data_IF_500590261592
#
_entry.id   IF_500590261592
#
_cell.length_a   1.000
_cell.length_b   1.000
_cell.length_c   1.000
_cell.angle_alpha   90.00
_cell.angle_beta   90.00
_cell.angle_gamma   90.00
#
_symmetry.space_group_name_H-M   'P 1'
#
loop_
_entity.id
_entity.type
_entity.pdbx_description
1 polymer ?
#
# COMPACT_ATOMS: atom_id res chain seq x y z
N UNK A 5 -2.30 -6.52 -8.98
CA UNK A 5 -3.32 -5.74 -9.78
C UNK A 5 -4.70 -6.25 -9.42
N UNK A 6 -5.28 -7.05 -10.30
CA UNK A 6 -6.61 -7.60 -10.07
C UNK A 6 -6.51 -8.95 -9.35
N UNK A 7 -5.28 -9.36 -9.06
CA UNK A 7 -5.01 -10.63 -8.38
C UNK A 7 -5.24 -10.38 -6.88
N UNK A 8 -6.19 -9.49 -6.63
CA UNK A 8 -6.57 -9.06 -5.29
C UNK A 8 -7.60 -10.00 -4.65
N UNK A 9 -7.96 -9.70 -3.40
CA UNK A 9 -8.91 -10.51 -2.63
C UNK A 9 -9.30 -9.64 -1.44
N UNK A 10 -10.59 -9.61 -1.11
CA UNK A 10 -10.99 -8.81 0.04
C UNK A 10 -12.31 -9.32 0.59
N UNK A 11 -12.59 -8.99 1.84
CA UNK A 11 -13.83 -9.45 2.42
C UNK A 11 -14.42 -8.59 3.52
N UNK A 12 -15.74 -8.48 3.51
CA UNK A 12 -16.45 -7.70 4.52
C UNK A 12 -16.25 -8.29 5.92
N UNK A 13 -16.79 -7.56 6.89
CA UNK A 13 -16.74 -7.88 8.31
C UNK A 13 -16.11 -9.21 8.69
N UNK A 14 -14.99 -9.13 9.41
CA UNK A 14 -14.28 -10.33 9.82
C UNK A 14 -13.79 -10.30 11.25
N UNK A 15 -13.26 -11.42 11.72
CA UNK A 15 -12.73 -11.51 13.07
C UNK A 15 -11.42 -12.29 13.06
N UNK A 16 -10.41 -11.83 13.79
CA UNK A 16 -9.13 -12.53 13.84
C UNK A 16 -8.94 -13.20 15.19
N UNK A 17 -8.50 -14.45 15.20
CA UNK A 17 -8.34 -15.18 16.45
C UNK A 17 -6.90 -15.50 16.80
N UNK A 18 -6.49 -15.18 18.04
CA UNK A 18 -5.12 -15.49 18.44
C UNK A 18 -5.21 -16.78 19.24
N UNK A 19 -4.78 -17.86 18.59
CA UNK A 19 -4.81 -19.20 19.15
C UNK A 19 -6.12 -19.56 19.85
N UNK A 20 -7.24 -18.95 19.45
CA UNK A 20 -8.50 -19.28 20.07
C UNK A 20 -9.25 -18.10 20.66
N UNK A 21 -8.56 -17.01 20.92
CA UNK A 21 -9.26 -15.86 21.48
C UNK A 21 -9.58 -14.86 20.40
N UNK A 22 -10.84 -14.43 20.33
CA UNK A 22 -11.24 -13.45 19.34
C UNK A 22 -10.59 -12.17 19.86
N UNK A 24 -10.51 -8.78 17.87
CA UNK A 24 -10.80 -7.56 17.12
C UNK A 24 -11.78 -7.82 15.98
N UNK A 25 -12.92 -7.14 16.04
CA UNK A 25 -13.90 -7.31 14.98
C UNK A 25 -13.46 -6.42 13.85
N UNK A 26 -12.53 -6.95 13.05
CA UNK A 26 -11.99 -6.20 11.93
C UNK A 26 -12.98 -6.09 10.76
N UNK A 27 -13.23 -4.85 10.37
CA UNK A 27 -14.15 -4.56 9.26
C UNK A 27 -13.46 -4.83 7.94
N UNK A 28 -13.72 -4.00 6.94
CA UNK A 28 -13.13 -4.14 5.63
C UNK A 28 -11.65 -4.47 5.63
N UNK A 29 -11.28 -5.50 4.88
CA UNK A 29 -9.87 -5.87 4.77
C UNK A 29 -9.64 -6.25 3.32
N UNK A 30 -8.43 -6.05 2.81
CA UNK A 30 -8.14 -6.40 1.41
C UNK A 30 -6.70 -6.89 1.20
N UNK A 31 -6.54 -8.18 0.90
CA UNK A 31 -5.22 -8.76 0.69
C UNK A 31 -4.78 -8.82 -0.75
N UNK A 32 -3.65 -9.50 -0.95
CA UNK A 32 -3.04 -9.62 -2.26
C UNK A 32 -2.17 -10.87 -2.45
N UNK A 33 -2.71 -11.98 -2.91
CA UNK A 33 -1.86 -13.15 -3.09
C UNK A 33 -0.69 -12.79 -3.99
N UNK A 34 0.53 -12.96 -3.50
CA UNK A 34 1.69 -12.61 -4.30
C UNK A 34 1.92 -13.61 -5.42
N UNK A 35 2.09 -13.09 -6.62
CA UNK A 35 2.34 -13.89 -7.81
C UNK A 35 3.83 -13.87 -8.07
N UNK A 36 4.57 -14.79 -7.46
CA UNK A 36 6.02 -14.78 -7.63
C UNK A 36 6.67 -15.97 -8.32
N UNK A 37 7.59 -15.66 -9.23
CA UNK A 37 8.39 -16.66 -9.93
C UNK A 37 7.61 -17.75 -10.67
N UNK A 38 8.18 -18.94 -10.61
CA UNK A 38 7.63 -20.13 -11.24
C UNK A 38 6.32 -20.61 -10.62
N UNK A 39 5.20 -20.00 -11.02
CA UNK A 39 3.90 -20.39 -10.49
C UNK A 39 2.80 -19.71 -11.30
N UNK A 40 2.29 -20.42 -12.31
CA UNK A 40 1.25 -19.87 -13.17
C UNK A 40 0.21 -19.04 -12.43
N UNK A 41 -0.88 -19.69 -12.01
CA UNK A 41 -1.95 -19.00 -11.32
C UNK A 41 -2.14 -19.52 -9.91
N UNK A 42 -1.41 -18.93 -8.96
CA UNK A 42 -1.48 -19.33 -7.55
C UNK A 42 -2.88 -19.23 -6.96
N UNK A 44 -6.11 -18.47 -8.37
CA UNK A 44 -7.11 -19.25 -9.08
C UNK A 44 -7.28 -20.64 -8.51
N UNK A 45 -6.18 -21.36 -8.35
CA UNK A 45 -6.25 -22.72 -7.82
C UNK A 45 -5.88 -22.86 -6.35
N UNK A 46 -6.73 -22.32 -5.49
CA UNK A 46 -6.55 -22.39 -4.04
C UNK A 46 -7.97 -22.18 -3.55
N UNK A 48 -10.37 -22.76 -5.62
CA UNK A 48 -10.94 -23.95 -6.24
C UNK A 48 -9.84 -24.93 -6.59
N UNK A 49 -9.29 -25.60 -5.58
CA UNK A 49 -8.26 -26.57 -5.87
C UNK A 49 -7.20 -26.82 -4.83
N UNK A 50 -6.51 -27.94 -5.00
CA UNK A 50 -5.42 -28.39 -4.13
C UNK A 50 -4.14 -27.77 -4.66
N UNK A 51 -3.39 -27.11 -3.79
CA UNK A 51 -2.16 -26.50 -4.25
C UNK A 51 -1.14 -26.36 -3.14
N UNK A 52 0.01 -25.77 -3.47
CA UNK A 52 1.07 -25.56 -2.51
C UNK A 52 0.51 -24.73 -1.37
N UNK A 53 1.05 -24.96 -0.17
CA UNK A 53 0.62 -24.24 1.02
C UNK A 53 1.07 -22.77 0.91
N UNK A 54 1.36 -22.36 -0.31
CA UNK A 54 1.78 -20.99 -0.54
C UNK A 54 0.67 -20.01 -0.24
N UNK A 55 0.23 -19.30 -1.27
CA UNK A 55 -0.80 -18.28 -1.14
C UNK A 55 -0.35 -17.26 -0.11
N UNK A 56 0.96 -17.12 0.03
CA UNK A 56 1.53 -16.17 0.95
C UNK A 56 1.23 -14.82 0.31
N UNK A 57 1.17 -13.73 1.09
CA UNK A 57 0.92 -12.42 0.49
C UNK A 57 0.99 -11.22 1.41
N UNK A 58 0.65 -10.04 0.90
CA UNK A 58 0.63 -8.87 1.77
C UNK A 58 -0.77 -8.32 1.67
N UNK A 59 -1.11 -7.38 2.53
CA UNK A 59 -2.45 -6.83 2.48
C UNK A 59 -2.65 -5.65 3.40
N UNK A 60 -3.91 -5.28 3.60
CA UNK A 60 -4.22 -4.18 4.48
C UNK A 60 -5.63 -4.38 4.99
N UNK A 61 -5.93 -3.75 6.11
CA UNK A 61 -7.25 -3.92 6.66
C UNK A 61 -7.47 -2.89 7.73
N UNK A 62 -8.72 -2.58 8.00
CA UNK A 62 -9.04 -1.58 9.02
C UNK A 62 -9.89 -2.21 10.12
N UNK A 63 -9.54 -1.91 11.37
CA UNK A 63 -10.30 -2.46 12.47
C UNK A 63 -11.55 -1.63 12.77
N UNK A 64 -12.55 -2.30 13.35
CA UNK A 64 -13.82 -1.68 13.72
C UNK A 64 -13.73 -1.18 15.17
N UNK A 65 -13.62 -2.11 16.11
CA UNK A 65 -13.52 -1.71 17.53
C UNK A 65 -12.22 -2.26 18.12
N UNK A 66 -11.71 -1.63 19.17
CA UNK A 66 -10.48 -2.08 19.79
C UNK A 66 -10.60 -2.28 21.29
N UNK A 67 -10.52 -3.54 21.72
CA UNK A 67 -10.63 -3.85 23.13
C UNK A 67 -9.35 -3.49 23.87
N UNK A 68 -9.50 -2.72 24.94
CA UNK A 68 -8.35 -2.31 25.75
C UNK A 68 -7.48 -3.53 25.96
N UNK A 69 -8.13 -4.61 26.38
CA UNK A 69 -7.42 -5.85 26.64
C UNK A 69 -6.45 -6.12 25.50
N UNK A 70 -6.99 -6.16 24.29
CA UNK A 70 -6.15 -6.43 23.12
C UNK A 70 -4.94 -5.48 23.04
N UNK A 71 -5.20 -4.18 23.10
CA UNK A 71 -4.11 -3.23 23.02
C UNK A 71 -3.06 -3.63 24.04
N UNK A 72 -3.44 -3.58 25.32
CA UNK A 72 -2.53 -3.97 26.39
C UNK A 72 -1.88 -5.31 26.02
N UNK A 73 -2.66 -6.23 25.47
CA UNK A 73 -2.08 -7.51 25.10
C UNK A 73 -0.95 -7.28 24.12
N UNK A 76 2.31 -6.05 25.57
CA UNK A 76 3.14 -7.07 26.20
C UNK A 76 3.93 -7.84 25.16
N UNK A 77 3.42 -7.81 23.93
CA UNK A 77 4.07 -8.51 22.83
C UNK A 77 5.24 -7.72 22.26
N UNK A 78 4.98 -6.45 21.97
CA UNK A 78 6.02 -5.59 21.43
C UNK A 78 7.08 -5.45 22.51
N UNK A 79 6.68 -5.65 23.76
CA UNK A 79 7.64 -5.57 24.86
C UNK A 79 8.68 -6.63 24.54
N UNK A 80 8.22 -7.88 24.48
CA UNK A 80 9.09 -9.02 24.19
C UNK A 80 9.61 -8.91 22.77
N UNK A 81 9.24 -7.80 22.13
CA UNK A 81 9.68 -7.54 20.77
C UNK A 81 9.36 -8.63 19.78
N UNK A 82 8.11 -9.07 19.78
CA UNK A 82 7.73 -10.10 18.84
C UNK A 82 6.38 -9.83 18.24
N UNK A 83 6.16 -10.32 17.02
CA UNK A 83 4.89 -10.16 16.35
C UNK A 83 4.25 -11.53 16.27
N UNK A 84 3.07 -11.68 16.88
CA UNK A 84 2.25 -12.89 16.95
C UNK A 84 1.52 -13.17 15.63
N UNK A 85 1.10 -14.42 15.43
CA UNK A 85 0.37 -14.77 14.21
C UNK A 85 -1.10 -14.96 14.50
N UNK A 86 -1.93 -14.08 13.97
CA UNK A 86 -3.37 -14.17 14.17
C UNK A 86 -3.96 -14.85 12.94
N UNK A 87 -5.19 -15.35 13.08
CA UNK A 87 -5.87 -16.00 11.98
C UNK A 87 -7.09 -15.15 11.70
N UNK A 88 -7.11 -14.48 10.54
CA UNK A 88 -8.22 -13.62 10.22
C UNK A 88 -9.32 -14.32 9.47
N UNK A 89 -10.45 -14.53 10.12
CA UNK A 89 -11.54 -15.22 9.46
C UNK A 89 -12.74 -14.33 9.16
N UNK A 90 -12.83 -13.88 7.91
CA UNK A 90 -13.92 -13.00 7.49
C UNK A 90 -14.88 -13.62 6.49
N UNK A 91 -15.78 -12.77 5.99
CA UNK A 91 -16.77 -13.14 4.99
C UNK A 91 -16.37 -12.52 3.65
N UNK A 92 -16.13 -13.36 2.65
CA UNK A 92 -15.71 -12.92 1.33
C UNK A 92 -16.67 -11.94 0.67
N UNK A 93 -16.12 -10.93 0.02
CA UNK A 93 -16.94 -9.93 -0.66
C UNK A 93 -16.69 -9.87 -2.17
N UNK A 94 -16.70 -11.01 -2.84
CA UNK A 94 -16.50 -11.02 -4.28
C UNK A 94 -17.88 -10.76 -4.89
N UNK A 95 -18.03 -9.62 -5.54
CA UNK A 95 -19.33 -9.27 -6.14
C UNK A 95 -19.65 -10.12 -7.35
N UNK A 96 -18.62 -10.60 -8.04
CA UNK A 96 -18.85 -11.42 -9.21
C UNK A 96 -19.79 -12.56 -8.85
N UNK A 97 -19.70 -13.02 -7.60
CA UNK A 97 -20.56 -14.10 -7.10
C UNK A 97 -20.48 -15.33 -7.99
N UNK A 98 -19.27 -15.72 -8.36
CA UNK A 98 -19.09 -16.90 -9.20
C UNK A 98 -19.86 -18.08 -8.63
N UNK A 99 -20.16 -18.01 -7.34
CA UNK A 99 -20.90 -19.07 -6.65
C UNK A 99 -21.98 -18.47 -5.73
N UNK A 100 -21.54 -17.85 -4.63
CA UNK A 100 -22.45 -17.24 -3.68
C UNK A 100 -21.66 -16.39 -2.71
N UNK A 101 -21.60 -16.81 -1.44
CA UNK A 101 -20.83 -16.09 -0.41
C UNK A 101 -20.19 -17.07 0.60
N UNK A 102 -18.86 -17.13 0.57
CA UNK A 102 -18.10 -18.03 1.45
C UNK A 102 -17.19 -17.31 2.43
N UNK A 103 -16.72 -18.07 3.43
CA UNK A 103 -15.80 -17.51 4.43
C UNK A 103 -14.39 -17.55 3.87
N UNK A 104 -13.61 -16.58 4.28
CA UNK A 104 -12.23 -16.50 3.86
C UNK A 104 -11.40 -16.42 5.11
N UNK A 105 -10.37 -17.26 5.21
CA UNK A 105 -9.50 -17.19 6.36
C UNK A 105 -8.12 -16.80 5.82
N UNK A 106 -7.32 -16.12 6.64
CA UNK A 106 -5.98 -15.72 6.23
C UNK A 106 -5.00 -16.27 7.21
N UNK A 107 -4.55 -17.49 6.98
CA UNK A 107 -3.62 -18.07 7.90
C UNK A 107 -2.39 -17.23 8.10
N UNK A 108 -2.01 -17.11 9.36
CA UNK A 108 -0.84 -16.37 9.78
C UNK A 108 -0.73 -14.92 9.39
N UNK A 109 -1.85 -14.20 9.43
CA UNK A 109 -1.83 -12.77 9.13
C UNK A 109 -1.00 -12.21 10.28
N UNK A 110 -0.20 -11.20 9.98
CA UNK A 110 0.65 -10.65 11.03
C UNK A 110 0.97 -9.18 10.90
N UNK A 111 0.55 -8.38 11.87
CA UNK A 111 0.86 -6.95 11.85
C UNK A 111 2.00 -6.64 12.77
N UNK A 112 2.40 -5.38 12.77
CA UNK A 112 3.46 -4.90 13.65
C UNK A 112 2.76 -4.54 14.96
N UNK A 113 3.17 -5.21 16.02
CA UNK A 113 2.60 -5.00 17.36
C UNK A 113 2.31 -3.53 17.61
N UNK A 114 3.40 -2.78 17.74
CA UNK A 114 3.38 -1.36 18.00
C UNK A 114 2.29 -0.67 17.20
N UNK A 115 2.29 -0.95 15.90
CA UNK A 115 1.31 -0.35 14.99
C UNK A 115 -0.09 -0.55 15.57
N UNK A 116 -0.33 -1.70 16.19
CA UNK A 116 -1.63 -1.95 16.77
C UNK A 116 -1.82 -1.25 18.10
N UNK A 117 -0.80 -1.25 18.96
CA UNK A 117 -0.92 -0.57 20.24
C UNK A 117 -1.34 0.87 19.97
N UNK A 118 -0.75 1.44 18.92
CA UNK A 118 -1.01 2.82 18.52
C UNK A 118 -2.44 3.13 18.07
N UNK A 119 -3.32 2.14 18.12
CA UNK A 119 -4.70 2.36 17.70
C UNK A 119 -5.50 3.18 18.70
N UNK A 120 -4.94 3.40 19.88
CA UNK A 120 -5.61 4.18 20.91
C UNK A 120 -4.63 4.79 21.92
N UNK A 127 -2.92 6.05 10.90
CA UNK A 127 -4.26 5.88 10.36
C UNK A 127 -4.86 4.53 10.76
N UNK A 128 -6.06 4.23 10.25
CA UNK A 128 -6.74 2.98 10.58
C UNK A 128 -6.40 1.82 9.66
N UNK A 129 -5.93 2.11 8.46
CA UNK A 129 -5.57 1.05 7.51
C UNK A 129 -4.25 0.45 7.92
N UNK A 130 -4.31 -0.66 8.61
CA UNK A 130 -3.08 -1.27 9.05
C UNK A 130 -2.60 -2.33 8.10
N UNK A 131 -1.27 -2.42 7.91
CA UNK A 131 -0.70 -3.42 7.00
C UNK A 131 -0.54 -4.75 7.71
N UNK A 132 -0.39 -5.84 6.97
CA UNK A 132 -0.22 -7.15 7.59
C UNK A 132 0.19 -8.15 6.54
N UNK A 133 0.80 -9.25 6.93
CA UNK A 133 1.23 -10.19 5.92
C UNK A 133 0.92 -11.63 6.23
N UNK A 134 -0.21 -12.09 5.70
CA UNK A 134 -0.65 -13.46 5.92
C UNK A 134 0.31 -14.38 5.21
N UNK A 135 0.32 -15.66 5.57
CA UNK A 135 1.23 -16.62 4.93
C UNK A 135 0.45 -17.62 4.09
N UNK A 136 -0.88 -17.52 4.13
CA UNK A 136 -1.75 -18.39 3.34
C UNK A 136 -3.21 -17.98 3.49
N UNK A 137 -3.96 -18.11 2.40
CA UNK A 137 -5.35 -17.74 2.44
C UNK A 137 -6.22 -18.97 2.17
N UNK A 138 -7.55 -18.83 2.27
CA UNK A 138 -8.43 -19.99 2.08
C UNK A 138 -9.92 -19.60 2.02
N UNK A 139 -10.74 -20.39 1.34
CA UNK A 139 -12.17 -20.13 1.24
C UNK A 139 -12.84 -21.47 1.50
N UNK A 140 -12.68 -21.99 2.72
CA UNK A 140 -13.21 -23.27 3.18
C UNK A 140 -14.67 -23.60 3.02
N UNK A 141 -15.55 -22.76 3.55
CA UNK A 141 -16.97 -23.05 3.50
C UNK A 141 -17.80 -21.98 2.83
N UNK A 142 -19.07 -22.29 2.53
CA UNK A 142 -19.92 -21.29 1.90
C UNK A 142 -20.50 -20.43 3.00
N UNK A 143 -21.82 -20.45 3.19
CA UNK A 143 -22.42 -19.63 4.23
C UNK A 143 -23.96 -19.75 4.27
N UNK B 5 4.62 4.04 8.90
CA UNK B 5 3.50 4.45 9.80
C UNK B 5 3.23 5.92 9.54
N UNK B 6 3.72 6.77 10.43
CA UNK B 6 3.51 8.20 10.28
C UNK B 6 4.69 8.83 9.54
N UNK B 7 5.62 7.99 9.11
CA UNK B 7 6.80 8.41 8.36
C UNK B 7 6.36 8.59 6.91
N UNK B 8 5.08 8.93 6.75
CA UNK B 8 4.46 9.10 5.46
C UNK B 8 4.74 10.47 4.83
N UNK B 9 4.18 10.70 3.64
CA UNK B 9 4.38 11.95 2.89
C UNK B 9 3.38 11.95 1.75
N UNK B 10 2.64 13.03 1.59
CA UNK B 10 1.66 13.08 0.51
C UNK B 10 1.40 14.50 0.07
N UNK B 11 0.89 14.65 -1.15
CA UNK B 11 0.60 15.97 -1.65
C UNK B 11 -0.53 16.03 -2.67
N UNK B 12 -1.26 17.13 -2.64
CA UNK B 12 -2.38 17.35 -3.55
C UNK B 12 -1.87 17.53 -5.00
N UNK B 13 -2.82 17.73 -5.90
CA UNK B 13 -2.59 17.91 -7.33
C UNK B 13 -1.14 18.08 -7.78
N UNK B 14 -0.70 17.17 -8.65
CA UNK B 14 0.66 17.22 -9.16
C UNK B 14 0.80 16.76 -10.60
N UNK B 15 1.98 16.94 -11.17
CA UNK B 15 2.24 16.56 -12.55
C UNK B 15 3.57 15.79 -12.66
N UNK B 16 3.61 14.70 -13.43
CA UNK B 16 4.86 13.93 -13.58
C UNK B 16 5.44 14.12 -14.99
N UNK B 17 6.73 14.43 -15.06
CA UNK B 17 7.37 14.71 -16.34
C UNK B 17 8.35 13.65 -16.81
N UNK B 18 8.17 13.13 -18.01
CA UNK B 18 9.10 12.14 -18.52
C UNK B 18 10.12 12.94 -19.31
N UNK B 19 11.33 12.97 -18.80
CA UNK B 19 12.42 13.73 -19.40
C UNK B 19 11.99 15.06 -20.04
N UNK B 20 10.96 15.70 -19.50
CA UNK B 20 10.53 16.98 -20.04
C UNK B 20 9.08 17.11 -20.45
N UNK B 21 8.49 16.00 -20.87
CA UNK B 21 7.11 16.01 -21.30
C UNK B 21 6.15 15.73 -20.15
N UNK B 22 5.21 16.64 -19.93
CA UNK B 22 4.23 16.44 -18.88
C UNK B 22 3.37 15.31 -19.43
N UNK B 24 0.63 13.43 -17.33
CA UNK B 24 -0.52 13.02 -16.53
C UNK B 24 -0.69 13.94 -15.34
N UNK B 25 -1.83 14.60 -15.30
CA UNK B 25 -2.12 15.49 -14.18
C UNK B 25 -2.61 14.57 -13.09
N UNK B 26 -1.65 14.01 -12.35
CA UNK B 26 -1.96 13.09 -11.27
C UNK B 26 -2.46 13.82 -10.03
N UNK B 27 -3.59 13.35 -9.50
CA UNK B 27 -4.17 13.97 -8.32
C UNK B 27 -3.54 13.47 -7.04
N UNK B 28 -4.35 13.29 -6.01
CA UNK B 28 -3.85 12.81 -4.73
C UNK B 28 -2.84 11.69 -4.90
N UNK B 29 -1.77 11.79 -4.12
CA UNK B 29 -0.70 10.80 -4.12
C UNK B 29 -0.14 10.78 -2.71
N UNK B 30 0.35 9.63 -2.28
CA UNK B 30 0.91 9.52 -0.94
C UNK B 30 2.04 8.49 -0.93
N UNK B 31 3.26 8.94 -0.67
CA UNK B 31 4.41 8.06 -0.66
C UNK B 31 4.81 7.65 0.74
N UNK B 32 5.97 7.01 0.86
CA UNK B 32 6.48 6.52 2.14
C UNK B 32 8.00 6.36 2.21
N UNK B 33 8.74 7.38 2.62
CA UNK B 33 10.19 7.18 2.71
C UNK B 33 10.48 5.94 3.54
N UNK B 34 11.25 5.01 2.99
CA UNK B 34 11.57 3.79 3.70
C UNK B 34 12.63 4.02 4.75
N UNK B 35 12.34 3.59 5.98
CA UNK B 35 13.24 3.71 7.12
C UNK B 35 13.95 2.37 7.28
N UNK B 36 15.07 2.21 6.58
CA UNK B 36 15.78 0.95 6.65
C UNK B 36 17.19 0.99 7.21
N UNK B 37 17.47 -0.01 8.05
CA UNK B 37 18.76 -0.23 8.68
C UNK B 37 19.37 0.95 9.45
N UNK B 38 20.68 1.09 9.30
CA UNK B 38 21.47 2.12 9.95
C UNK B 38 21.22 3.51 9.42
N UNK B 39 20.17 4.17 9.90
CA UNK B 39 19.82 5.52 9.47
C UNK B 39 18.76 6.06 10.40
N UNK B 40 19.17 6.83 11.39
CA UNK B 40 18.24 7.39 12.36
C UNK B 40 16.94 7.91 11.73
N UNK B 41 16.93 9.18 11.35
CA UNK B 41 15.75 9.80 10.76
C UNK B 41 15.99 10.29 9.34
N UNK B 42 15.82 9.40 8.37
CA UNK B 42 16.03 9.74 6.96
C UNK B 42 15.20 10.94 6.48
N UNK B 44 13.07 13.23 8.18
CA UNK B 44 13.29 14.45 8.93
C UNK B 44 14.35 15.31 8.29
N UNK B 45 15.52 14.74 8.06
CA UNK B 45 16.61 15.51 7.46
C UNK B 45 16.80 15.33 5.96
N UNK B 46 15.84 15.84 5.20
CA UNK B 46 15.89 15.78 3.74
C UNK B 46 14.99 16.95 3.38
N UNK B 48 14.42 19.26 5.56
CA UNK B 48 15.20 20.32 6.17
C UNK B 48 16.62 19.82 6.40
N UNK B 49 17.40 19.72 5.33
CA UNK B 49 18.77 19.27 5.51
C UNK B 49 19.46 18.53 4.38
N UNK B 50 20.79 18.48 4.48
CA UNK B 50 21.66 17.81 3.52
C UNK B 50 21.81 16.37 3.99
N UNK B 51 21.51 15.43 3.12
CA UNK B 51 21.64 14.04 3.50
C UNK B 51 21.94 13.16 2.31
N UNK B 52 22.04 11.85 2.57
CA UNK B 52 22.32 10.88 1.52
C UNK B 52 21.27 11.04 0.43
N UNK B 53 21.65 10.70 -0.78
CA UNK B 53 20.73 10.79 -1.92
C UNK B 53 19.67 9.70 -1.76
N UNK B 54 19.55 9.18 -0.53
CA UNK B 54 18.57 8.16 -0.25
C UNK B 54 17.16 8.64 -0.48
N UNK B 55 16.34 8.55 0.58
CA UNK B 55 14.94 8.97 0.50
C UNK B 55 14.23 8.10 -0.53
N UNK B 56 14.73 6.88 -0.69
CA UNK B 56 14.15 5.92 -1.62
C UNK B 56 12.89 5.45 -0.92
N UNK B 57 11.92 4.95 -1.66
CA UNK B 57 10.72 4.46 -1.01
C UNK B 57 9.64 3.91 -1.92
N UNK B 58 8.49 3.61 -1.33
CA UNK B 58 7.35 3.11 -2.10
C UNK B 58 6.20 4.07 -1.93
N UNK B 59 5.10 3.79 -2.59
CA UNK B 59 3.97 4.69 -2.48
C UNK B 59 2.77 4.30 -3.31
N UNK B 60 1.88 5.26 -3.46
CA UNK B 60 0.67 5.06 -4.23
C UNK B 60 0.13 6.42 -4.65
N UNK B 61 -0.62 6.45 -5.73
CA UNK B 61 -1.17 7.70 -6.19
C UNK B 61 -2.26 7.41 -7.19
N UNK B 62 -3.16 8.37 -7.37
CA UNK B 62 -4.25 8.19 -8.33
C UNK B 62 -4.20 9.27 -9.39
N UNK B 63 -4.41 8.89 -10.64
CA UNK B 63 -4.38 9.85 -11.71
C UNK B 63 -5.74 10.51 -11.94
N UNK B 64 -5.69 11.75 -12.41
CA UNK B 64 -6.87 12.55 -12.71
C UNK B 64 -7.35 12.29 -14.14
N UNK B 65 -6.56 12.69 -15.12
CA UNK B 65 -6.94 12.46 -16.52
C UNK B 65 -5.87 11.60 -17.21
N UNK B 66 -6.24 10.95 -18.31
CA UNK B 66 -5.29 10.12 -19.02
C UNK B 66 -5.26 10.39 -20.51
N UNK B 67 -4.18 10.99 -20.97
CA UNK B 67 -4.04 11.30 -22.38
C UNK B 67 -3.75 10.04 -23.21
N UNK B 68 -4.59 9.81 -24.22
CA UNK B 68 -4.43 8.67 -25.10
C UNK B 68 -2.96 8.54 -25.43
N UNK B 69 -2.37 9.64 -25.84
CA UNK B 69 -0.95 9.69 -26.19
C UNK B 69 -0.15 8.91 -25.16
N UNK B 70 -0.24 9.36 -23.91
CA UNK B 70 0.46 8.75 -22.81
C UNK B 70 0.24 7.22 -22.77
N UNK B 71 -1.01 6.79 -22.73
CA UNK B 71 -1.29 5.37 -22.69
C UNK B 71 -0.51 4.68 -23.80
N UNK B 72 -0.81 5.05 -25.05
CA UNK B 72 -0.11 4.49 -26.21
C UNK B 72 1.39 4.58 -25.96
N UNK B 73 1.83 5.70 -25.38
CA UNK B 73 3.24 5.83 -25.12
C UNK B 73 3.67 4.68 -24.22
N UNK B 76 4.12 1.35 -25.87
CA UNK B 76 5.36 1.20 -26.60
C UNK B 76 6.49 0.86 -25.65
N UNK B 77 6.30 1.24 -24.38
CA UNK B 77 7.32 0.96 -23.38
C UNK B 77 7.24 -0.47 -22.87
N UNK B 78 6.05 -0.89 -22.48
CA UNK B 78 5.88 -2.24 -21.99
C UNK B 78 6.19 -3.19 -23.12
N UNK B 79 6.05 -2.70 -24.35
CA UNK B 79 6.37 -3.54 -25.51
C UNK B 79 7.84 -3.92 -25.32
N UNK B 80 8.70 -2.90 -25.30
CA UNK B 80 10.14 -3.12 -25.13
C UNK B 80 10.39 -3.72 -23.76
N UNK B 81 9.30 -3.90 -23.03
CA UNK B 81 9.36 -4.51 -21.72
C UNK B 81 10.22 -3.77 -20.72
N UNK B 82 10.00 -2.47 -20.63
CA UNK B 82 10.77 -1.69 -19.68
C UNK B 82 9.87 -0.70 -18.97
N UNK B 83 10.32 -0.26 -17.80
CA UNK B 83 9.58 0.72 -17.01
C UNK B 83 10.44 1.96 -16.96
N UNK B 84 9.88 3.09 -17.41
CA UNK B 84 10.56 4.39 -17.44
C UNK B 84 10.56 5.09 -16.09
N UNK B 85 11.42 6.08 -15.95
CA UNK B 85 11.51 6.84 -14.71
C UNK B 85 10.91 8.23 -14.89
N UNK B 86 9.74 8.45 -14.33
CA UNK B 86 9.12 9.75 -14.44
C UNK B 86 9.46 10.55 -13.17
N UNK B 87 9.33 11.87 -13.25
CA UNK B 87 9.60 12.73 -12.10
C UNK B 87 8.29 13.37 -11.71
N UNK B 88 7.76 12.98 -10.55
CA UNK B 88 6.48 13.50 -10.09
C UNK B 88 6.64 14.75 -9.26
N UNK B 89 6.19 15.88 -9.80
CA UNK B 89 6.33 17.14 -9.07
C UNK B 89 5.00 17.77 -8.68
N UNK B 90 4.58 17.51 -7.44
CA UNK B 90 3.30 18.01 -6.93
C UNK B 90 3.43 19.07 -5.85
N UNK B 91 2.28 19.38 -5.25
CA UNK B 91 2.18 20.37 -4.19
C UNK B 91 1.97 19.68 -2.84
N UNK B 92 2.88 19.89 -1.91
CA UNK B 92 2.78 19.27 -0.60
C UNK B 92 1.48 19.58 0.13
N UNK B 93 0.95 18.58 0.84
CA UNK B 93 -0.28 18.76 1.59
C UNK B 93 -0.13 18.42 3.06
N UNK B 94 0.91 18.96 3.69
CA UNK B 94 1.11 18.70 5.12
C UNK B 94 0.23 19.75 5.82
N UNK B 95 -0.77 19.28 6.54
CA UNK B 95 -1.67 20.20 7.22
C UNK B 95 -1.00 20.85 8.43
N UNK B 96 -0.02 20.17 9.01
CA UNK B 96 0.68 20.71 10.17
C UNK B 96 1.20 22.11 9.86
N UNK B 97 1.50 22.34 8.58
CA UNK B 97 2.00 23.63 8.11
C UNK B 97 3.17 24.14 8.94
N UNK B 98 4.12 23.25 9.24
CA UNK B 98 5.28 23.65 10.01
C UNK B 98 5.88 24.92 9.44
N UNK B 99 5.56 25.20 8.18
CA UNK B 99 6.06 26.39 7.50
C UNK B 99 4.95 27.06 6.70
N UNK B 100 4.54 26.41 5.61
CA UNK B 100 3.49 26.93 4.76
C UNK B 100 3.13 25.88 3.73
N UNK B 101 3.43 26.15 2.46
CA UNK B 101 3.16 25.18 1.39
C UNK B 101 4.23 25.19 0.29
N UNK B 102 4.94 24.07 0.19
CA UNK B 102 6.03 23.92 -0.76
C UNK B 102 5.79 22.80 -1.79
N UNK B 103 6.59 22.81 -2.85
CA UNK B 103 6.49 21.81 -3.90
C UNK B 103 7.30 20.58 -3.50
N UNK B 104 6.78 19.42 -3.87
CA UNK B 104 7.44 18.17 -3.56
C UNK B 104 7.73 17.47 -4.87
N UNK B 105 8.97 17.05 -5.07
CA UNK B 105 9.23 16.32 -6.29
C UNK B 105 9.61 14.92 -5.82
N UNK B 106 9.36 13.92 -6.66
CA UNK B 106 9.70 12.55 -6.33
C UNK B 106 10.58 12.04 -7.42
N UNK B 107 11.88 12.10 -7.21
CA UNK B 107 12.80 11.65 -8.22
C UNK B 107 12.66 10.17 -8.46
N UNK B 108 12.64 9.83 -9.73
CA UNK B 108 12.52 8.48 -10.21
C UNK B 108 11.34 7.65 -9.72
N UNK B 109 10.18 8.28 -9.63
CA UNK B 109 8.97 7.55 -9.26
C UNK B 109 8.89 6.58 -10.43
N UNK B 110 8.35 5.39 -10.21
CA UNK B 110 8.28 4.41 -11.31
C UNK B 110 7.22 3.34 -11.16
N UNK B 111 6.22 3.35 -12.04
CA UNK B 111 5.16 2.35 -12.02
C UNK B 111 5.43 1.24 -13.02
N UNK B 112 4.50 0.31 -13.09
CA UNK B 112 4.58 -0.80 -14.04
C UNK B 112 3.81 -0.28 -15.26
N UNK B 113 4.49 -0.24 -16.40
CA UNK B 113 3.91 0.25 -17.64
C UNK B 113 2.49 -0.27 -17.82
N UNK B 114 2.39 -1.58 -18.01
CA UNK B 114 1.12 -2.25 -18.21
C UNK B 114 0.05 -1.68 -17.29
N UNK B 115 0.37 -1.64 -16.00
CA UNK B 115 -0.57 -1.11 -15.01
C UNK B 115 -1.12 0.23 -15.46
N UNK B 116 -0.30 1.02 -16.15
CA UNK B 116 -0.76 2.31 -16.63
C UNK B 116 -1.60 2.19 -17.90
N UNK B 117 -1.16 1.37 -18.85
CA UNK B 117 -1.89 1.18 -20.09
C UNK B 117 -3.31 0.72 -19.76
N UNK B 118 -3.43 -0.01 -18.65
CA UNK B 118 -4.71 -0.54 -18.21
C UNK B 118 -5.69 0.52 -17.67
N UNK B 119 -5.25 1.77 -17.64
CA UNK B 119 -6.10 2.85 -17.15
C UNK B 119 -7.28 3.19 -18.06
N UNK B 120 -7.28 2.64 -19.27
CA UNK B 120 -8.36 2.90 -20.22
C UNK B 120 -8.50 1.79 -21.26
N UNK B 127 -8.02 -0.84 -10.43
CA UNK B 127 -8.47 0.37 -9.76
C UNK B 127 -7.65 1.59 -10.18
N UNK B 128 -7.92 2.75 -9.56
CA UNK B 128 -7.20 3.98 -9.89
C UNK B 128 -5.96 4.21 -9.05
N UNK B 129 -5.88 3.58 -7.89
CA UNK B 129 -4.72 3.75 -7.02
C UNK B 129 -3.57 2.94 -7.57
N UNK B 130 -2.63 3.61 -8.22
CA UNK B 130 -1.53 2.88 -8.77
C UNK B 130 -0.30 2.94 -7.91
N UNK B 131 0.38 1.80 -7.76
CA UNK B 131 1.61 1.71 -6.95
C UNK B 131 2.78 2.26 -7.75
N UNK B 132 3.84 2.66 -7.08
CA UNK B 132 5.00 3.18 -7.79
C UNK B 132 6.14 3.25 -6.82
N UNK B 133 7.36 3.40 -7.30
CA UNK B 133 8.46 3.46 -6.35
C UNK B 133 9.51 4.47 -6.70
N UNK B 134 9.45 5.60 -6.01
CA UNK B 134 10.41 6.67 -6.24
C UNK B 134 11.74 6.28 -5.63
N UNK B 135 12.82 6.92 -6.05
CA UNK B 135 14.14 6.60 -5.51
C UNK B 135 14.69 7.76 -4.70
N UNK B 136 13.92 8.83 -4.62
CA UNK B 136 14.32 9.99 -3.84
C UNK B 136 13.19 11.01 -3.88
N UNK B 137 13.05 11.77 -2.80
CA UNK B 137 12.00 12.76 -2.67
C UNK B 137 12.62 14.11 -2.35
N UNK B 138 11.85 15.19 -2.45
CA UNK B 138 12.41 16.51 -2.23
C UNK B 138 11.34 17.61 -2.02
N UNK B 139 11.71 18.68 -1.32
CA UNK B 139 10.79 19.78 -1.09
C UNK B 139 11.64 21.04 -1.31
N UNK B 140 12.02 21.28 -2.57
CA UNK B 140 12.84 22.38 -3.05
C UNK B 140 12.41 23.82 -2.85
N UNK B 141 11.19 24.17 -3.21
CA UNK B 141 10.75 25.55 -3.09
C UNK B 141 9.46 25.70 -2.32
N UNK B 142 9.15 26.93 -1.90
CA UNK B 142 7.92 27.12 -1.17
C UNK B 142 6.79 27.23 -2.16
N UNK B 143 6.20 28.40 -2.33
CA UNK B 143 5.10 28.51 -3.29
C UNK B 143 4.41 29.87 -3.32
N UNK B 144 3.83 30.18 -4.47
CA UNK B 144 3.09 31.41 -4.73
C UNK B 144 3.41 32.47 -3.70
N UNK B 145 4.69 32.83 -3.63
CA UNK B 145 5.20 33.81 -2.70
C UNK B 145 4.25 34.97 -2.45
N UNK B 146 4.07 35.29 -1.17
CA UNK B 146 3.19 36.38 -0.77
C UNK B 146 1.74 36.13 -1.14
N UNK B 147 1.40 34.90 -1.48
CA UNK B 147 0.03 34.58 -1.85
C UNK B 147 -0.20 33.09 -2.11
#
# INVERSE_FOLDING_TARGET
XALKAQNTISGKEGRLFLDGEEXAHIKTFEANVEKNKSEVNIXGRRXTGHKTTGANGTGTATFYKVTSKFVLLXXDYVKKGSDPYFTLQAVLDDQSSGRGTERVTLYDVNFDSAKIASLDVDSEALEEEVPFTFEDFDVPEKLSDTFLEHHHHHH
XALKAQNTISGKEGRLFLDGEEXAHIKTFEANVEKNKSEVNIXGRRXTGHKTTGANGTGTATFYKVTSKFVLLXXDYVKKGSDPYFTLQAVLDDQSSGRGTERVTLYDVNFDSAKIASLDVDSEALEEEVPFTFEDFDVPEKLSDTFLEHHHHHH
#
